data_IF_088797656071
#
_entry.id   IF_088797656071
#
_cell.length_a   1.000
_cell.length_b   1.000
_cell.length_c   1.000
_cell.angle_alpha   90.00
_cell.angle_beta   90.00
_cell.angle_gamma   90.00
#
_symmetry.space_group_name_H-M   'P 1'
#
loop_
_entity.id
_entity.type
_entity.pdbx_description
1 polymer ?
#
# COMPACT_ATOMS: atom_id res chain seq x y z
N UNK A 1 5.57 1.73 -4.96
CA UNK A 1 6.95 2.43 -3.96
C UNK A 1 8.17 1.92 -4.83
N UNK A 2 9.07 2.68 -4.69
CA UNK A 2 10.70 2.26 -5.03
C UNK A 2 10.90 1.86 -3.84
N UNK A 3 12.48 1.21 -3.89
CA UNK A 3 13.78 0.46 -2.94
C UNK A 3 13.59 1.60 -2.25
N UNK A 4 13.80 2.90 -2.52
CA UNK A 4 14.49 4.27 -2.26
C UNK A 4 12.76 5.09 -0.68
N UNK A 5 11.58 4.60 -1.70
CA UNK A 5 10.71 4.82 -0.59
C UNK A 5 9.86 4.31 0.10
N UNK A 6 9.91 3.06 0.27
CA UNK A 6 9.37 1.69 1.02
C UNK A 6 9.65 2.44 2.61
N UNK A 7 10.11 3.57 2.88
CA UNK A 7 10.56 2.99 4.88
C UNK A 7 9.90 4.71 4.94
N UNK A 8 9.14 5.22 4.17
CA UNK A 8 9.02 6.93 4.04
C UNK A 8 7.71 7.07 4.81
N UNK A 9 6.53 5.88 4.65
CA UNK A 9 5.58 5.61 5.45
C UNK A 9 5.01 4.81 6.35
N UNK A 10 6.49 4.47 6.68
CA UNK A 10 6.24 3.10 7.31
C UNK A 10 5.67 3.42 9.34
N UNK A 11 4.62 4.74 9.29
CA UNK A 11 3.86 5.02 10.07
C UNK A 11 2.65 4.45 10.21
N UNK A 12 2.21 5.02 8.77
CA UNK A 12 0.94 4.70 8.80
C UNK A 12 0.73 2.77 8.41
N UNK A 13 1.94 2.47 7.54
CA UNK A 13 1.81 0.80 7.39
C UNK A 13 1.26 0.38 8.75
N UNK A 14 2.45 0.37 10.05
CA UNK A 14 2.49 0.24 10.99
C UNK A 14 0.74 0.67 11.75
N UNK A 15 0.41 1.76 11.36
CA UNK A 15 -0.94 1.89 11.90
C UNK A 15 -2.33 1.37 11.33
N UNK A 16 -1.97 1.10 10.40
CA UNK A 16 -2.85 -0.05 9.92
C UNK A 16 -2.88 -1.50 10.19
N UNK A 17 -1.73 -1.55 10.10
CA UNK A 17 -1.63 -3.20 10.63
C UNK A 17 -1.62 -3.49 12.11
N UNK A 18 -1.30 -2.47 12.94
CA UNK A 18 -1.89 -2.38 14.08
C UNK A 18 -3.53 -2.54 14.49
N UNK A 19 -4.33 -1.73 13.50
CA UNK A 19 -5.76 -2.04 13.37
C UNK A 19 -6.43 -2.90 12.88
N UNK A 20 -5.80 -3.27 11.71
CA UNK A 20 -6.40 -4.78 11.05
C UNK A 20 -5.72 -5.90 12.47
N UNK A 21 -4.67 -5.48 13.36
CA UNK A 21 -4.72 -6.63 14.22
C UNK A 21 -5.85 -6.80 15.39
N UNK A 22 -6.41 -5.60 15.76
CA UNK A 22 -7.69 -5.32 16.57
C UNK A 22 -8.85 -5.97 16.00
N UNK A 23 -8.78 -6.06 14.68
CA UNK A 23 -10.26 -6.44 14.18
C UNK A 23 -10.65 -8.40 14.66
N UNK A 24 -11.56 -8.81 14.81
CA UNK A 24 -11.95 -10.22 14.71
C UNK A 24 -11.31 -10.66 13.66
N UNK A 25 -10.67 -12.35 14.02
CA UNK A 25 -10.44 -12.82 12.44
C UNK A 25 -11.53 -12.84 11.60
N UNK A 26 -12.53 -13.20 11.73
CA UNK A 26 -13.18 -12.73 10.31
C UNK A 26 -13.85 -11.65 9.87
N UNK A 27 -12.87 -10.65 10.16
CA UNK A 27 -13.24 -9.22 9.46
C UNK A 27 -11.55 -8.84 8.73
N UNK A 28 -10.79 -9.55 9.51
CA UNK A 28 -9.08 -9.03 9.00
C UNK A 28 -8.63 -9.18 7.70
N UNK A 29 -10.08 -9.97 6.75
CA UNK A 29 -10.04 -10.25 5.44
C UNK A 29 -10.79 -9.10 4.68
N UNK A 30 -11.23 -8.08 5.63
CA UNK A 30 -12.24 -7.09 4.63
C UNK A 30 -11.18 -5.96 4.38
N UNK A 31 -10.08 -6.15 4.99
CA UNK A 31 -8.76 -4.86 5.28
C UNK A 31 -7.46 -5.55 4.75
N UNK A 32 -7.84 -5.09 3.27
CA UNK A 32 -6.20 -6.09 2.60
C UNK A 32 -5.53 -4.82 2.16
N UNK A 33 -4.06 -5.05 2.50
CA UNK A 33 -2.77 -3.64 2.13
C UNK A 33 -1.96 -4.14 1.24
N UNK A 34 -1.78 -3.97 0.02
CA UNK A 34 -1.34 -4.03 -1.42
C UNK A 34 0.18 -3.44 -1.33
N UNK A 35 0.96 -3.71 -1.08
CA UNK A 35 2.66 -3.24 -1.00
C UNK A 35 2.45 -3.28 -2.77
N UNK A 36 3.07 -2.70 -3.56
CA UNK A 36 3.28 -2.75 -4.73
C UNK A 36 4.71 -1.76 -5.22
N UNK A 37 5.99 -2.48 -6.16
CA UNK A 37 7.17 -1.61 -6.45
C UNK A 37 6.90 -1.54 -7.97
N UNK A 38 7.08 -0.07 -8.37
CA UNK A 38 7.61 0.12 -9.40
C UNK A 38 8.55 -0.68 -10.32
N UNK A 39 8.39 -1.81 -10.92
CA UNK A 39 9.35 -2.41 -11.52
C UNK A 39 9.58 -2.24 -12.94
N UNK A 40 8.63 -1.34 -13.87
CA UNK A 40 8.83 -0.69 -15.35
C UNK A 40 9.97 -0.62 -15.85
N UNK A 41 10.99 -0.18 -14.51
CA UNK A 41 12.02 -0.23 -15.15
C UNK A 41 13.36 -0.59 -15.16
N UNK A 42 12.75 -1.97 -15.08
CA UNK A 42 13.78 -3.58 -14.94
C UNK A 42 13.69 -3.58 -16.37
N UNK A 43 15.42 -3.58 -17.27
CA UNK A 43 15.66 -4.03 -17.81
C UNK A 43 15.37 -5.66 -18.00
N UNK A 44 15.52 -6.65 -19.16
CA UNK A 44 15.23 -7.91 -19.32
C UNK A 44 16.47 -8.39 -19.15
N UNK A 45 17.59 -7.53 -19.38
CA UNK A 45 19.07 -8.40 -18.55
C UNK A 45 19.03 -8.70 -17.04
N UNK A 46 18.39 -7.80 -16.25
CA UNK A 46 18.54 -7.71 -14.73
C UNK A 46 17.29 -7.95 -14.05
N UNK A 47 16.27 -9.20 -14.88
CA UNK A 47 14.83 -9.14 -14.74
C UNK A 47 15.01 -10.34 -13.21
N UNK A 48 16.16 -11.20 -13.45
CA UNK A 48 16.56 -11.88 -12.16
C UNK A 48 16.01 -11.62 -11.30
N UNK A 49 17.63 -10.51 -10.99
CA UNK A 49 17.81 -9.63 -10.38
C UNK A 49 16.83 -8.80 -9.00
N UNK A 50 15.69 -8.44 -10.22
CA UNK A 50 14.73 -7.75 -9.68
C UNK A 50 14.10 -8.77 -8.82
N UNK A 51 13.77 -9.81 -9.49
CA UNK A 51 12.49 -10.79 -8.89
C UNK A 51 12.96 -11.12 -7.46
N UNK A 52 14.58 -11.68 -7.73
CA UNK A 52 15.42 -11.96 -6.03
C UNK A 52 15.11 -11.20 -4.76
N UNK A 53 15.29 -9.43 -6.07
CA UNK A 53 14.99 -8.66 -4.85
C UNK A 53 13.81 -8.39 -3.78
N UNK A 54 12.39 -8.69 -4.76
CA UNK A 54 11.22 -8.78 -4.52
C UNK A 54 10.76 -9.80 -3.17
N UNK A 55 11.45 -11.24 -4.02
CA UNK A 55 11.47 -12.42 -2.98
C UNK A 55 11.93 -12.07 -1.42
N UNK A 56 13.34 -11.31 -1.33
CA UNK A 56 13.86 -11.16 -0.54
C UNK A 56 12.96 -10.51 0.51
N UNK A 57 13.07 -9.07 -0.34
CA UNK A 57 11.70 -7.78 0.68
C UNK A 57 10.65 -7.97 1.04
N UNK A 58 10.09 -9.39 0.10
CA UNK A 58 8.61 -10.16 0.84
C UNK A 58 9.06 -11.02 2.19
N UNK A 59 9.98 -11.57 2.04
CA UNK A 59 10.65 -12.20 3.15
C UNK A 59 10.73 -11.36 4.40
N UNK A 60 11.67 -10.30 3.97
CA UNK A 60 11.68 -9.25 5.10
C UNK A 60 10.57 -8.95 6.13
N UNK A 61 9.64 -8.61 5.21
CA UNK A 61 8.34 -7.80 5.47
C UNK A 61 7.72 -8.66 6.26
N UNK A 62 7.72 -10.00 6.17
CA UNK A 62 6.98 -10.79 6.27
C UNK A 62 5.61 -11.28 5.74
N UNK A 63 5.68 -10.18 4.54
CA UNK A 63 4.12 -10.42 3.44
C UNK A 63 4.57 -10.27 2.06
N UNK A 64 3.73 -10.53 0.89
CA UNK A 64 3.96 -10.78 -0.26
C UNK A 64 4.06 -9.03 -0.93
N UNK A 65 5.20 -8.90 -1.52
CA UNK A 65 5.27 -7.47 -2.09
C UNK A 65 4.98 -7.79 -3.36
N UNK A 66 4.23 -7.30 -4.52
CA UNK A 66 3.86 -7.19 -5.37
C UNK A 66 4.83 -6.36 -6.19
N UNK A 67 5.25 -7.05 -7.87
CA UNK A 67 5.77 -5.95 -8.95
C UNK A 67 4.77 -5.36 -9.64
N UNK A 68 5.00 -4.04 -10.15
CA UNK A 68 3.94 -3.29 -11.38
C UNK A 68 5.17 -3.48 -12.53
N UNK A 69 5.33 -4.54 -13.26
CA UNK A 69 6.16 -4.94 -14.13
C UNK A 69 6.20 -3.98 -15.64
N UNK A 70 5.37 -4.02 -15.71
CA UNK A 70 4.46 -3.11 -16.79
C UNK A 70 4.00 -1.55 -16.50
N UNK A 71 4.47 -1.35 -15.65
CA UNK A 71 3.88 0.48 -15.23
C UNK A 71 2.78 0.48 -15.41
N UNK A 72 1.45 -0.41 -15.68
CA UNK A 72 0.26 -0.19 -15.90
C UNK A 72 -0.44 -0.03 -14.28
N UNK A 73 -0.46 -0.64 -13.44
CA UNK A 73 -1.00 0.02 -12.04
C UNK A 73 -0.14 1.66 -11.97
N UNK A 74 0.83 2.02 -12.01
CA UNK A 74 1.46 2.99 -12.14
C UNK A 74 0.62 4.38 -12.70
N UNK A 75 0.52 3.93 -14.19
CA UNK A 75 -0.66 4.77 -15.10
C UNK A 75 -2.07 4.88 -15.01
N UNK A 76 -2.56 3.84 -14.63
CA UNK A 76 -3.81 3.62 -14.22
C UNK A 76 -4.72 4.10 -12.85
N UNK A 77 -3.58 3.89 -12.15
CA UNK A 77 -4.10 5.05 -10.54
C UNK A 77 -3.11 6.35 -10.69
N UNK A 78 -2.69 7.07 -11.87
CA UNK A 78 -1.82 8.13 -12.16
C UNK A 78 -0.98 8.44 -10.80
N UNK A 79 -0.44 7.31 -10.73
CA UNK A 79 0.55 7.39 -9.64
C UNK A 79 2.02 8.08 -10.04
N UNK A 80 2.48 9.29 -8.88
CA UNK A 80 3.31 9.67 -8.89
C UNK A 80 4.92 8.97 -8.80
N UNK A 81 5.39 9.30 -10.25
CA UNK A 81 7.39 8.59 -10.38
C UNK A 81 8.12 7.99 -9.44
N UNK A 82 8.95 8.15 -8.76
CA UNK A 82 9.90 7.65 -7.84
C UNK A 82 9.14 8.39 -6.75
N UNK A 83 7.76 8.15 -6.52
CA UNK A 83 7.18 8.83 -4.69
C UNK A 83 6.61 7.75 -4.25
N UNK A 84 6.45 7.97 -3.07
CA UNK A 84 5.92 7.10 -2.50
C UNK A 84 4.29 7.49 -2.33
N UNK A 85 3.37 6.08 -3.01
CA UNK A 85 1.88 6.68 -3.58
C UNK A 85 1.25 5.57 -1.98
N UNK A 86 -0.11 6.21 -1.95
CA UNK A 86 -0.98 5.61 -1.44
C UNK A 86 -2.57 5.74 -2.18
N UNK A 87 -3.28 4.52 -2.21
CA UNK A 87 -4.91 4.53 -2.59
C UNK A 87 -5.45 3.93 -1.69
N UNK A 88 -6.66 4.38 -1.28
CA UNK A 88 -7.91 3.83 -1.07
C UNK A 88 -8.70 3.07 -1.87
N UNK A 89 -9.12 2.16 -1.58
CA UNK A 89 -10.07 1.31 -2.56
C UNK A 89 -11.41 0.71 -1.95
N UNK A 90 -12.82 0.98 -2.06
CA UNK A 90 -13.35 0.35 -1.60
C UNK A 90 -13.86 -1.15 -2.29
N UNK A 91 -14.56 -1.64 -1.19
CA UNK A 91 -15.40 -2.90 -2.22
C UNK A 91 -16.24 -2.96 -3.25
N UNK A 92 -16.29 -1.54 -3.80
CA UNK A 92 -17.04 -1.44 -5.58
C UNK A 92 -16.18 -1.16 -6.07
N UNK A 93 -14.76 -1.29 -5.89
CA UNK A 93 -13.45 -1.18 -6.76
C UNK A 93 -13.16 0.18 -7.13
N UNK A 94 -14.51 1.22 -6.51
CA UNK A 94 -13.79 2.67 -6.41
C UNK A 94 -12.36 3.06 -5.63
N UNK A 95 -11.74 3.97 -5.70
CA UNK A 95 -11.20 5.02 -5.69
C UNK A 95 -11.32 6.09 -4.57
N UNK A 96 -11.55 5.72 -2.87
CA UNK A 96 -11.89 6.92 -2.32
C UNK A 96 -11.30 8.02 -1.85
N UNK A 97 -9.79 7.63 -1.97
CA UNK A 97 -8.91 8.18 -1.67
C UNK A 97 -7.35 8.25 -2.25
N UNK A 98 -6.53 9.13 -2.66
CA UNK A 98 -5.12 9.15 -3.10
C UNK A 98 -4.51 10.40 -2.50
N UNK A 99 -3.66 9.90 -2.10
CA UNK A 99 -2.17 10.50 -1.89
C UNK A 99 -0.58 10.30 -2.26
N UNK A 100 -0.16 11.04 -2.19
CA UNK A 100 1.29 10.83 -2.71
C UNK A 100 2.70 11.60 -1.65
N UNK A 101 3.93 10.60 -1.79
CA UNK A 101 4.98 11.75 -0.71
C UNK A 101 4.68 11.51 0.37
N UNK A 102 5.52 11.99 1.45
CA UNK A 102 5.24 11.92 2.81
C UNK A 102 3.83 12.32 3.25
N UNK A 103 3.39 11.23 4.14
CA UNK A 103 2.08 10.88 5.20
C UNK A 103 1.72 11.72 6.55
N UNK A 104 1.91 12.76 6.50
CA UNK A 104 1.81 13.53 8.15
C UNK A 104 0.67 13.01 8.60
N UNK A 105 0.98 13.16 10.30
CA UNK A 105 0.10 12.57 11.35
C UNK A 105 -1.10 12.52 10.82
N UNK A 106 -1.43 13.99 10.47
CA UNK A 106 -2.85 14.33 10.17
C UNK A 106 -3.69 14.08 9.22
N UNK A 107 -3.27 13.70 8.36
CA UNK A 107 -3.40 12.67 6.86
C UNK A 107 -3.02 11.28 7.65
N UNK A 108 -2.27 10.75 8.23
CA UNK A 108 -2.57 9.08 8.44
C UNK A 108 -3.88 8.87 9.40
N UNK A 109 -4.92 10.26 9.95
CA UNK A 109 -5.83 10.14 10.77
C UNK A 109 -6.65 9.96 10.51
N UNK A 110 -6.88 10.94 9.27
CA UNK A 110 -7.52 10.58 8.36
C UNK A 110 -8.00 9.19 6.98
N UNK A 111 -6.76 9.07 6.89
CA UNK A 111 -6.68 7.84 6.20
C UNK A 111 -7.48 6.57 6.94
N UNK A 112 -6.92 6.35 8.35
CA UNK A 112 -7.31 5.45 8.80
C UNK A 112 -9.06 5.58 9.61
N UNK A 113 -9.38 7.07 9.73
CA UNK A 113 -11.16 7.07 9.69
C UNK A 113 -11.66 6.78 9.01
N UNK A 114 -11.16 6.99 7.23
CA UNK A 114 -12.08 6.31 6.24
C UNK A 114 -11.90 5.11 6.23
N UNK A 115 -10.84 4.44 6.17
CA UNK A 115 -10.94 3.07 6.64
C UNK A 115 -11.99 2.26 7.41
N UNK A 116 -12.11 2.84 8.88
CA UNK A 116 -12.89 2.48 9.80
C UNK A 116 -14.43 2.49 8.86
N UNK A 117 -14.85 4.30 8.42
CA UNK A 117 -15.87 4.11 8.16
C UNK A 117 -16.23 2.96 6.96
N UNK A 118 -15.33 2.84 5.78
CA UNK A 118 -15.79 2.06 5.06
C UNK A 118 -15.96 0.60 5.60
N UNK A 119 -15.46 0.32 6.52
CA UNK A 119 -15.54 -0.93 7.22
C UNK A 119 -16.86 -1.04 8.40
N UNK A 120 -17.42 0.01 8.19
CA UNK A 120 -18.88 0.15 9.39
C UNK A 120 -18.66 0.21 10.33
N UNK A 121 -17.14 0.36 10.77
CA UNK A 121 -16.88 1.00 12.29
C UNK A 121 -16.43 1.98 13.12
N UNK A 122 -16.82 3.07 11.98
CA UNK A 122 -16.87 4.77 12.77
C UNK A 122 -18.38 4.61 13.03
N UNK A 123 -18.74 4.97 14.09
CA UNK A 123 -19.84 5.38 15.42
C UNK A 123 -20.27 6.72 14.65
N UNK A 124 -21.10 7.30 14.14
CA UNK A 124 -21.38 8.42 14.05
C UNK A 124 -21.64 9.34 15.27
N UNK A 125 -20.89 9.87 15.80
CA UNK A 125 -21.36 10.76 17.01
C UNK A 125 -21.36 12.03 16.63
#
# INVERSE_FOLDING_TARGET
>A
ETRETKDRNRALKDELEKFRNQLPDNEKALLFVLPVVDCSGASRLFLGKWKDSLVMESEKAGHTVYGDWDGKMRNDFSFVRSDANFALIDADSSVVYQVHGTIEEKERTLILRKVKLLMGKETLF
#
